data_IF_040160151140
#
_entry.id   IF_040160151140
#
_cell.length_a   1.000
_cell.length_b   1.000
_cell.length_c   1.000
_cell.angle_alpha   90.00
_cell.angle_beta   90.00
_cell.angle_gamma   90.00
#
_symmetry.space_group_name_H-M   'P 1'
#
loop_
_entity.id
_entity.type
_entity.pdbx_description
1 polymer ?
#
# COMPACT_ATOMS: atom_id res chain seq x y z
N UNK A 1 -15.28 38.83 14.72
CA UNK A 1 -14.03 38.89 13.77
C UNK A 1 -12.68 37.87 14.01
N UNK A 2 -12.55 38.19 14.70
CA UNK A 2 -11.22 37.47 15.06
C UNK A 2 -11.29 35.51 15.19
N UNK A 3 -12.56 35.16 15.53
CA UNK A 3 -12.44 33.81 15.35
C UNK A 3 -12.22 33.32 14.10
N UNK A 4 -13.11 34.03 13.02
CA UNK A 4 -12.81 33.35 11.85
C UNK A 4 -11.22 33.62 11.24
N UNK A 5 -10.84 34.29 11.42
CA UNK A 5 -9.16 35.05 11.28
C UNK A 5 -8.41 33.85 12.05
N UNK A 6 -8.92 33.25 13.10
CA UNK A 6 -7.90 32.28 13.87
C UNK A 6 -8.56 31.17 13.32
N UNK A 7 -9.72 30.62 13.00
CA UNK A 7 -9.66 29.42 12.30
C UNK A 7 -9.15 29.57 10.71
N UNK A 8 -8.96 30.23 10.20
CA UNK A 8 -8.39 30.38 8.93
C UNK A 8 -6.75 30.03 8.86
N UNK A 9 -6.51 30.86 9.65
CA UNK A 9 -5.08 30.33 9.99
C UNK A 9 -4.81 29.14 10.63
N UNK A 10 -5.50 28.18 11.42
CA UNK A 10 -5.47 27.01 11.58
C UNK A 10 -6.13 26.00 10.33
N UNK A 11 -6.61 26.36 9.51
CA UNK A 11 -6.96 25.51 8.44
C UNK A 11 -5.28 25.32 7.31
N UNK A 12 -5.12 27.25 7.23
CA UNK A 12 -3.35 26.73 6.75
C UNK A 12 -2.54 26.01 7.27
N UNK A 13 -2.33 25.95 8.95
CA UNK A 13 -1.43 25.07 9.55
C UNK A 13 -1.25 23.94 9.27
N UNK A 14 -2.67 23.40 9.24
CA UNK A 14 -2.93 22.00 9.22
C UNK A 14 -3.04 21.30 7.62
N UNK A 15 -3.27 22.29 6.54
CA UNK A 15 -2.90 22.10 5.19
C UNK A 15 -1.50 22.01 5.03
N UNK A 16 -0.93 22.72 5.51
CA UNK A 16 0.68 23.04 5.83
C UNK A 16 1.10 21.53 5.74
N UNK A 17 0.71 21.38 7.11
CA UNK A 17 1.64 19.72 7.90
C UNK A 17 1.20 18.50 7.35
N UNK A 18 -0.10 18.66 6.96
CA UNK A 18 -0.62 17.67 5.37
C UNK A 18 0.52 17.38 4.72
N UNK A 19 0.70 18.44 4.11
CA UNK A 19 1.67 18.70 2.98
C UNK A 19 3.52 18.01 3.23
N UNK A 20 3.61 18.42 4.46
CA UNK A 20 5.11 18.55 4.68
C UNK A 20 5.36 16.80 5.66
N UNK A 21 4.10 16.27 6.23
CA UNK A 21 4.19 15.23 6.71
C UNK A 21 3.63 14.19 6.01
N UNK A 22 3.74 13.73 4.46
CA UNK A 22 3.00 12.67 3.81
C UNK A 22 4.22 11.44 4.04
N UNK A 23 2.74 10.58 4.55
CA UNK A 23 3.15 9.17 5.05
C UNK A 23 3.74 8.04 3.66
N UNK A 24 3.06 8.70 2.47
CA UNK A 24 3.20 8.68 1.18
C UNK A 24 4.75 8.32 0.69
N UNK A 25 5.30 7.14 0.72
CA UNK A 25 6.71 7.08 0.15
C UNK A 25 6.74 7.32 -1.45
N UNK A 26 5.50 7.24 -2.24
CA UNK A 26 5.91 8.27 -3.42
C UNK A 26 5.49 9.31 -3.64
N UNK A 27 5.83 10.28 -2.56
CA UNK A 27 4.96 11.57 -2.28
C UNK A 27 6.31 12.61 -3.28
N UNK A 28 5.46 13.02 -4.72
CA UNK A 28 6.57 13.79 -5.52
C UNK A 28 6.79 14.84 -4.62
N UNK A 29 6.79 15.55 -3.41
CA UNK A 29 7.25 16.36 -2.88
C UNK A 29 8.50 16.13 -2.00
N UNK A 30 8.51 14.63 -1.77
CA UNK A 30 9.46 14.40 -1.03
C UNK A 30 10.71 13.71 -1.82
N UNK A 31 9.55 12.55 -2.97
CA UNK A 31 11.24 11.96 -3.10
C UNK A 31 11.86 12.87 -4.76
N UNK A 32 11.02 14.22 -5.15
CA UNK A 32 11.35 15.27 -6.67
C UNK A 32 11.42 13.91 -8.07
N UNK A 33 10.33 13.10 -7.84
CA UNK A 33 10.52 12.28 -9.08
C UNK A 33 11.92 11.10 -9.61
N UNK A 34 12.55 11.08 -8.10
CA UNK A 34 13.56 10.21 -8.36
C UNK A 34 13.03 8.24 -8.22
N UNK A 35 11.82 8.03 -7.92
CA UNK A 35 11.68 6.73 -7.69
C UNK A 35 11.37 6.06 -9.09
N UNK A 36 10.82 6.78 -9.92
CA UNK A 36 10.28 5.69 -11.38
C UNK A 36 11.66 4.67 -12.02
N UNK A 37 11.23 3.71 -11.95
CA UNK A 37 11.73 2.16 -12.66
C UNK A 37 11.00 1.95 -13.57
N UNK A 38 12.01 1.69 -14.78
CA UNK A 38 11.03 1.27 -15.82
C UNK A 38 11.15 -0.27 -16.25
N UNK A 39 10.57 -1.29 -16.33
CA UNK A 39 10.46 -2.48 -16.23
C UNK A 39 9.73 -2.45 -18.12
N UNK A 40 10.88 -3.12 -18.46
CA UNK A 40 10.55 -3.92 -20.27
C UNK A 40 10.80 -5.35 -20.36
N UNK A 41 9.17 -5.67 -21.14
CA UNK A 41 9.51 -7.14 -21.58
C UNK A 41 10.26 -7.74 -22.37
N UNK A 42 10.56 -8.57 -22.14
CA UNK A 42 11.66 -9.54 -23.25
C UNK A 42 11.11 -9.68 -24.17
N UNK A 43 11.36 -9.73 -25.13
CA UNK A 43 11.11 -9.80 -26.88
C UNK A 43 10.49 -11.03 -27.23
N UNK A 44 11.03 -11.81 -26.92
CA UNK A 44 10.36 -13.48 -26.35
C UNK A 44 8.60 -13.54 -25.95
N UNK A 45 8.70 -12.65 -25.18
CA UNK A 45 7.35 -12.49 -24.04
C UNK A 45 6.29 -11.33 -24.50
N UNK A 46 6.90 -11.16 -25.25
CA UNK A 46 5.84 -9.75 -26.32
C UNK A 46 4.86 -10.80 -26.43
N UNK A 47 3.17 -10.19 -26.58
CA UNK A 47 2.79 -10.10 -26.59
C UNK A 47 1.90 -11.55 -26.07
N UNK A 48 2.23 -12.56 -25.12
CA UNK A 48 2.09 -13.41 -23.93
C UNK A 48 1.31 -12.99 -22.80
N UNK A 49 -0.10 -13.48 -22.98
CA UNK A 49 -0.42 -12.83 -21.90
C UNK A 49 0.12 -13.52 -20.25
N UNK A 50 0.55 -13.23 -19.61
CA UNK A 50 0.64 -14.22 -18.35
C UNK A 50 -0.40 -13.73 -17.36
N UNK A 51 -1.20 -14.84 -16.85
CA UNK A 51 -2.34 -14.99 -15.73
C UNK A 51 -2.17 -16.25 -14.78
N UNK A 52 -1.49 -16.20 -14.19
CA UNK A 52 -1.78 -17.53 -12.37
C UNK A 52 -2.75 -17.83 -12.41
N UNK A 53 -3.62 -18.47 -11.76
CA UNK A 53 -4.22 -19.07 -11.01
C UNK A 53 -4.06 -18.62 -9.46
N UNK A 54 -4.73 -17.75 -8.69
CA UNK A 54 -4.82 -17.45 -7.43
C UNK A 54 -4.75 -18.97 -6.75
N UNK A 55 -4.21 -18.86 -5.44
CA UNK A 55 -3.83 -19.53 -4.82
C UNK A 55 -5.38 -19.95 -3.51
N UNK A 56 -5.69 -21.09 -2.74
CA UNK A 56 -6.63 -20.96 -2.26
C UNK A 56 -6.16 -20.69 -0.90
N UNK A 57 -6.78 -19.50 -0.12
CA UNK A 57 -6.64 -18.96 0.94
C UNK A 57 -7.45 -19.37 1.97
N UNK A 58 -6.98 -19.67 3.47
CA UNK A 58 -7.97 -19.61 4.55
C UNK A 58 -8.72 -18.85 4.44
N UNK A 59 -9.69 -18.72 6.02
CA UNK A 59 -10.38 -17.46 6.32
C UNK A 59 -9.13 -16.62 7.27
N UNK A 60 -8.63 -17.21 8.05
CA UNK A 60 -7.83 -16.14 8.64
C UNK A 60 -6.84 -15.13 7.78
N UNK A 61 -6.26 -16.09 6.80
CA UNK A 61 -5.04 -15.44 5.77
C UNK A 61 -6.27 -14.45 4.97
N UNK A 62 -7.76 -14.60 4.61
CA UNK A 62 -8.30 -13.29 3.95
C UNK A 62 -8.45 -12.55 4.37
N UNK A 63 -8.49 -12.21 5.69
CA UNK A 63 -8.96 -11.43 7.12
C UNK A 63 -7.58 -10.48 6.93
N UNK A 64 -6.61 -11.04 7.32
CA UNK A 64 -5.44 -10.38 7.07
C UNK A 64 -5.06 -10.09 5.81
N UNK A 65 -5.00 -10.55 4.61
CA UNK A 65 -4.97 -9.95 3.30
C UNK A 65 -5.77 -8.43 3.38
N UNK A 66 -7.05 -8.85 4.05
CA UNK A 66 -7.79 -7.53 3.39
C UNK A 66 -7.26 -6.41 4.53
N UNK A 67 -7.03 -6.25 5.71
CA UNK A 67 -6.53 -5.45 6.29
C UNK A 67 -4.95 -4.55 5.44
N UNK A 68 -3.65 -6.02 5.37
CA UNK A 68 -2.74 -5.30 4.81
C UNK A 68 -3.18 -4.83 3.22
N UNK A 69 -4.08 -5.05 2.33
CA UNK A 69 -4.81 -4.44 1.35
C UNK A 69 -5.16 -2.95 1.52
N UNK A 70 -5.99 -3.07 2.30
CA UNK A 70 -6.12 -1.41 2.57
C UNK A 70 -5.62 -0.62 3.44
N UNK A 71 -4.54 -0.98 4.19
CA UNK A 71 -3.47 -0.31 4.53
C UNK A 71 -2.71 0.15 3.12
N UNK A 72 -2.01 -0.67 2.46
CA UNK A 72 -1.76 0.01 0.93
C UNK A 72 -2.57 1.05 0.25
N UNK A 73 -3.92 0.55 0.28
CA UNK A 73 -4.42 1.20 -0.68
C UNK A 73 -4.47 2.85 0.36
N UNK A 74 -4.47 3.10 1.36
CA UNK A 74 -4.68 4.42 2.59
C UNK A 74 -3.33 4.76 1.85
N UNK A 75 -2.10 4.50 2.33
CA UNK A 75 -1.07 4.73 1.92
C UNK A 75 -0.33 4.77 0.48
N UNK A 76 -1.68 4.78 -0.68
CA UNK A 76 -1.43 5.09 -2.19
C UNK A 76 0.15 4.08 -2.92
N UNK A 77 0.01 3.27 -2.08
CA UNK A 77 1.12 2.27 -2.67
C UNK A 77 0.60 1.29 -4.00
N UNK A 78 -0.46 1.39 -3.37
CA UNK A 78 -1.01 0.31 -4.59
C UNK A 78 -2.33 0.63 -5.20
N UNK A 79 -2.90 0.20 -6.55
CA UNK A 79 -4.17 0.60 -6.55
C UNK A 79 -4.99 -0.27 -7.64
N UNK A 80 -6.31 -0.19 -7.30
CA UNK A 80 -6.72 -1.44 -8.19
C UNK A 80 -6.89 -1.27 -9.75
N UNK A 81 -6.26 -2.37 -10.30
CA UNK A 81 -6.00 -2.71 -11.90
C UNK A 81 -6.77 -3.42 -12.39
N UNK A 82 -6.94 -2.90 -13.49
CA UNK A 82 -8.03 -4.35 -15.03
C UNK A 82 -6.81 -4.79 -15.99
N UNK A 83 -5.34 -4.74 -15.26
CA UNK A 83 -4.48 -5.25 -16.05
C UNK A 83 -4.63 -7.23 -16.45
N UNK A 84 -4.54 -7.34 -18.13
CA UNK A 84 -4.58 -8.68 -18.30
C UNK A 84 -3.42 -9.65 -17.53
N UNK A 85 -2.46 -9.48 -17.12
CA UNK A 85 -1.23 -9.67 -15.92
C UNK A 85 -1.58 -10.10 -14.81
N UNK A 86 -1.55 -11.08 -14.19
CA UNK A 86 -2.05 -11.09 -12.65
C UNK A 86 -0.74 -12.50 -12.41
N UNK A 87 -0.23 -12.32 -11.30
CA UNK A 87 0.30 -13.07 -10.18
C UNK A 87 -0.39 -13.44 -9.18
N UNK A 88 -0.29 -14.98 -8.55
CA UNK A 88 -0.79 -15.01 -6.95
C UNK A 88 0.16 -14.41 -6.07
N UNK A 89 -0.61 -14.00 -4.72
CA UNK A 89 -0.51 -13.65 -3.90
C UNK A 89 -0.17 -15.10 -2.78
N UNK A 90 0.48 -14.57 -1.33
CA UNK A 90 0.54 -15.33 -0.12
C UNK A 90 0.76 -15.47 0.81
N UNK A 91 0.45 -15.45 2.01
CA UNK A 91 0.69 -15.11 2.98
C UNK A 91 1.87 -15.94 4.02
N UNK A 92 2.85 -14.59 4.56
CA UNK A 92 3.90 -15.81 4.79
C UNK A 92 4.28 -14.87 6.39
N UNK A 93 4.18 -15.79 7.01
CA UNK A 93 3.97 -15.32 8.76
C UNK A 93 5.56 -15.28 9.34
N UNK A 94 6.08 -13.91 10.36
CA UNK A 94 7.07 -14.17 10.38
C UNK A 94 7.10 -14.75 11.65
N UNK A 95 8.42 -15.16 12.06
CA UNK A 95 8.70 -16.19 12.95
C UNK A 95 8.54 -15.60 14.47
N UNK A 96 8.03 -14.19 14.84
CA UNK A 96 8.21 -13.39 15.41
C UNK A 96 6.61 -13.26 15.94
N UNK A 97 6.25 -13.12 15.25
CA UNK A 97 4.39 -13.25 14.76
C UNK A 97 4.03 -14.61 15.95
N UNK A 98 4.68 -16.12 15.40
CA UNK A 98 4.26 -17.28 16.35
C UNK A 98 4.69 -17.31 17.38
N UNK A 99 5.52 -16.31 18.56
CA UNK A 99 5.65 -16.71 19.42
C UNK A 99 4.63 -15.93 20.37
N UNK A 100 4.22 -14.95 20.23
CA UNK A 100 3.30 -14.15 20.79
C UNK A 100 1.94 -15.05 20.75
N UNK A 101 1.59 -15.60 19.81
CA UNK A 101 0.16 -16.62 19.45
C UNK A 101 0.63 -17.79 20.50
N UNK A 102 1.75 -18.08 20.89
CA UNK A 102 1.93 -19.27 22.22
C UNK A 102 1.59 -18.83 23.84
N UNK A 103 1.85 -17.13 23.69
CA UNK A 103 1.73 -16.95 24.93
C UNK A 103 0.59 -16.68 25.83
N UNK A 104 -0.12 -16.36 24.44
CA UNK A 104 -1.78 -16.32 24.46
C UNK A 104 -2.33 -17.52 25.08
N UNK A 105 -1.86 -18.38 24.77
CA UNK A 105 -2.81 -19.91 25.14
C UNK A 105 -2.13 -20.82 26.09
N UNK A 106 -1.34 -20.18 27.06
CA UNK A 106 -0.26 -20.39 28.16
C UNK A 106 -0.93 -20.16 29.43
#
# INVERSE_FOLDING_TARGET
METLQINQKRCLITNLLVECCSENPFDPKINKGKLTAKIEMLEEHKGKIIRAKSLAYSPTDREEFSIQIKELLDLKVIEPSKSPYSSPAFMVRKEAEKDEVKQEWS
#
